data_IF_769173184760
#
_entry.id   IF_769173184760
#
_cell.length_a   1.000
_cell.length_b   1.000
_cell.length_c   1.000
_cell.angle_alpha   90.00
_cell.angle_beta   90.00
_cell.angle_gamma   90.00
#
_symmetry.space_group_name_H-M   'P 1'
#
loop_
_entity.id
_entity.type
_entity.pdbx_description
1 polymer ?
#
# COMPACT_ATOMS: atom_id res chain seq x y z
N UNK A 1 -9.94 -6.35 -12.74
CA UNK A 1 -8.79 -5.17 -11.90
C UNK A 1 -7.81 -5.25 -12.35
N UNK A 2 -7.33 -3.90 -12.00
CA UNK A 2 -6.17 -3.57 -12.24
C UNK A 2 -5.23 -3.73 -11.15
N UNK A 3 -4.17 -4.77 -11.09
CA UNK A 3 -3.16 -5.28 -9.96
C UNK A 3 -2.32 -4.18 -9.40
N UNK A 4 -2.27 -3.34 -10.33
CA UNK A 4 -0.88 -1.87 -10.01
C UNK A 4 -1.76 -1.27 -8.92
N UNK A 5 -2.77 -1.07 -8.61
CA UNK A 5 -4.06 -0.20 -7.37
C UNK A 5 -3.82 -0.74 -6.09
N UNK A 6 -4.42 -2.14 -6.33
CA UNK A 6 -4.83 -2.29 -5.21
C UNK A 6 -3.60 -2.63 -4.05
N UNK A 7 -2.45 -2.52 -4.65
CA UNK A 7 -1.29 -3.15 -3.17
C UNK A 7 -0.14 -2.47 -4.12
N UNK A 8 0.84 -1.52 -3.19
CA UNK A 8 2.45 -1.52 -4.30
C UNK A 8 3.67 -2.16 -3.45
N UNK A 9 4.55 -2.70 -4.23
CA UNK A 9 5.61 -3.00 -3.83
C UNK A 9 6.58 -1.86 -3.26
N UNK A 10 7.00 -1.47 -2.10
CA UNK A 10 8.21 -0.35 -2.24
C UNK A 10 9.32 -1.02 -1.28
N UNK A 11 10.37 -1.24 -2.05
CA UNK A 11 11.78 -2.08 -1.13
C UNK A 11 11.28 -3.37 -0.60
N UNK A 12 11.52 -3.87 0.50
CA UNK A 12 11.30 -5.08 0.99
C UNK A 12 9.99 -4.89 1.90
N UNK A 13 8.97 -4.15 1.81
CA UNK A 13 7.60 -4.30 1.76
C UNK A 13 6.74 -3.58 1.13
N UNK A 14 5.64 -4.12 1.71
CA UNK A 14 4.20 -3.76 0.34
C UNK A 14 2.94 -3.08 1.34
N UNK A 15 2.44 -2.30 0.45
CA UNK A 15 0.90 -1.49 0.97
C UNK A 15 -0.20 -2.22 0.40
N UNK A 16 -1.16 -2.53 1.63
CA UNK A 16 -2.43 -2.37 1.56
C UNK A 16 -3.21 -1.66 1.37
N UNK A 17 -3.58 -1.00 -0.02
CA UNK A 17 -4.15 0.40 -0.16
C UNK A 17 -5.52 0.23 0.23
N UNK A 18 -5.61 1.65 1.02
CA UNK A 18 -7.23 2.22 1.60
C UNK A 18 -7.90 2.89 -0.17
N UNK A 19 -8.16 2.08 -1.12
CA UNK A 19 -8.77 2.48 -2.17
C UNK A 19 -9.75 3.63 -2.18
N UNK A 20 -9.91 4.47 -2.94
CA UNK A 20 -11.08 6.07 -3.46
C UNK A 20 -11.84 5.59 -3.14
N UNK A 21 -11.82 4.66 -4.19
CA UNK A 21 -14.01 4.20 -4.65
C UNK A 21 -14.04 3.03 -3.59
N UNK A 22 -14.71 3.06 -2.78
CA UNK A 22 -15.11 2.31 -2.25
C UNK A 22 -15.48 1.05 -2.13
N UNK A 23 -16.19 0.74 -3.78
CA UNK A 23 -16.10 -0.58 -4.14
C UNK A 23 -15.45 -1.19 -5.09
N UNK A 24 -13.94 -0.29 -4.84
CA UNK A 24 -12.75 -1.11 -5.23
C UNK A 24 -11.44 -1.82 -4.02
N UNK A 25 -12.27 -1.26 -2.29
CA UNK A 25 -11.93 -1.30 -1.45
C UNK A 25 -11.79 -3.26 -1.29
N UNK A 26 -12.76 -3.72 -1.60
CA UNK A 26 -12.82 -5.19 -1.41
C UNK A 26 -12.14 -6.12 -2.58
N UNK A 27 -11.42 -5.74 -3.72
CA UNK A 27 -10.00 -6.38 -4.33
C UNK A 27 -8.77 -5.94 -3.41
N UNK A 28 -8.83 -4.85 -2.38
CA UNK A 28 -7.44 -5.21 -1.68
C UNK A 28 -7.26 -6.23 -0.48
N UNK A 29 -9.04 -6.39 0.13
CA UNK A 29 -9.52 -7.41 1.27
C UNK A 29 -8.67 -8.69 0.26
N UNK A 30 -9.18 -9.02 -1.01
CA UNK A 30 -8.61 -10.59 -1.82
C UNK A 30 -7.49 -10.31 -1.56
N UNK A 31 -6.50 -9.49 -2.28
CA UNK A 31 -4.96 -9.29 -2.42
C UNK A 31 -4.33 -9.72 -0.84
N UNK A 32 -4.62 -9.62 -0.33
CA UNK A 32 -4.48 -8.75 1.23
C UNK A 32 -4.37 -10.53 1.84
N UNK A 33 -5.46 -11.48 1.20
CA UNK A 33 -5.86 -12.64 1.79
C UNK A 33 -4.80 -13.62 1.40
N UNK A 34 -3.91 -13.17 -0.04
CA UNK A 34 -3.28 -13.86 -1.03
C UNK A 34 -1.80 -13.62 0.10
N UNK A 35 -1.83 -12.50 0.17
CA UNK A 35 -0.30 -12.09 1.02
C UNK A 35 -0.05 -12.75 2.45
N UNK A 36 -1.56 -12.88 2.71
CA UNK A 36 -1.97 -13.47 4.06
C UNK A 36 -1.22 -15.09 4.38
N UNK A 37 -1.98 -15.91 3.22
CA UNK A 37 -2.18 -17.21 3.24
C UNK A 37 -1.88 -18.27 2.39
N UNK A 38 -1.32 -17.89 1.09
CA UNK A 38 -0.44 -18.56 0.48
C UNK A 38 0.88 -18.34 0.43
N UNK A 39 1.47 -19.61 0.09
CA UNK A 39 2.77 -20.34 0.70
C UNK A 39 3.81 -19.42 -0.17
N UNK A 40 3.70 -18.90 -1.51
CA UNK A 40 4.83 -17.79 -1.63
C UNK A 40 4.74 -16.62 -0.48
N UNK A 41 4.47 -16.19 0.03
CA UNK A 41 4.63 -14.96 0.98
C UNK A 41 4.06 -15.31 2.26
N UNK A 42 3.43 -16.68 2.88
CA UNK A 42 3.99 -16.51 3.97
C UNK A 42 4.83 -17.11 4.65
N UNK A 43 6.00 -17.57 3.75
CA UNK A 43 7.21 -17.67 4.40
C UNK A 43 8.08 -16.50 3.94
N UNK A 44 7.78 -15.61 3.23
CA UNK A 44 8.81 -14.67 2.84
C UNK A 44 9.20 -13.39 3.64
N UNK A 45 10.28 -12.69 3.68
CA UNK A 45 10.36 -11.89 4.59
C UNK A 45 9.93 -10.88 3.80
N UNK A 46 8.80 -9.99 4.68
CA UNK A 46 8.62 -8.51 3.92
C UNK A 46 7.82 -7.64 5.16
N UNK A 47 7.54 -6.33 5.50
CA UNK A 47 6.76 -5.29 5.91
C UNK A 47 5.54 -5.14 5.35
N UNK A 48 4.43 -5.10 6.16
CA UNK A 48 3.42 -4.52 5.44
C UNK A 48 3.40 -2.64 6.40
N UNK A 49 3.73 -1.57 5.12
CA UNK A 49 4.04 -0.28 5.20
C UNK A 49 3.50 0.31 5.64
N UNK A 50 2.25 0.26 5.45
CA UNK A 50 0.68 0.90 5.31
C UNK A 50 -0.39 -0.16 4.50
N UNK A 51 -1.51 0.33 5.50
CA UNK A 51 -2.91 -0.43 5.14
C UNK A 51 -3.44 -1.56 5.62
N UNK A 52 -4.30 -1.50 5.85
CA UNK A 52 -5.38 -2.87 7.02
C UNK A 52 -6.73 -2.86 5.72
N UNK A 53 -6.98 -4.03 5.24
CA UNK A 53 -8.33 -3.83 4.75
C UNK A 53 -9.75 -3.68 5.71
N UNK A 54 -9.10 -4.39 7.46
CA UNK A 54 -10.13 -4.20 8.30
C UNK A 54 -9.94 -3.30 8.88
N UNK A 55 -9.84 -2.26 8.27
CA UNK A 55 -9.94 -1.19 9.13
C UNK A 55 -10.65 0.29 8.08
N UNK A 56 -11.19 1.12 8.90
CA UNK A 56 -11.94 2.08 8.03
C UNK A 56 -10.63 3.38 7.66
N UNK A 57 -9.82 3.48 6.75
CA UNK A 57 -8.85 4.48 6.67
C UNK A 57 -10.16 5.86 6.51
N UNK A 58 -10.72 5.82 6.50
CA UNK A 58 -11.59 7.80 5.99
C UNK A 58 -10.96 8.39 5.00
N UNK A 59 -10.72 9.54 5.55
CA UNK A 59 -9.63 10.38 4.10
C UNK A 59 -8.49 10.18 3.67
N UNK A 60 -7.74 8.88 4.92
CA UNK A 60 -6.60 8.28 3.98
C UNK A 60 -7.08 7.53 2.90
N UNK A 61 -6.38 7.91 1.54
CA UNK A 61 -6.39 6.91 0.33
C UNK A 61 -5.12 7.16 -0.66
N UNK A 62 -5.09 5.91 -0.91
CA UNK A 62 -3.85 5.72 -1.71
C UNK A 62 -3.71 4.51 -2.58
N UNK A 63 -3.51 5.00 -4.15
CA UNK A 63 -3.54 4.07 -5.10
C UNK A 63 -2.18 3.37 -5.99
N UNK A 64 -1.80 2.54 -6.20
CA UNK A 64 -0.44 1.95 -6.40
C UNK A 64 -0.22 2.49 -7.31
N UNK A 65 -0.84 3.01 -8.96
CA UNK A 65 -0.18 3.64 -9.84
C UNK A 65 0.49 5.17 -9.48
N UNK A 66 0.14 5.33 -8.06
CA UNK A 66 0.82 6.64 -7.93
C UNK A 66 2.16 6.70 -7.24
N UNK A 67 1.93 5.27 -6.46
CA UNK A 67 3.67 4.88 -5.78
C UNK A 67 4.97 4.70 -6.86
N UNK A 68 5.92 4.88 -6.53
CA UNK A 68 7.34 4.93 -7.67
C UNK A 68 8.21 4.18 -6.48
N UNK A 69 8.81 3.19 -6.03
CA UNK A 69 10.12 3.53 -5.59
C UNK A 69 11.27 3.19 -7.02
N UNK A 70 11.74 4.52 -7.30
CA UNK A 70 12.65 4.80 -8.05
C UNK A 70 14.09 4.25 -7.81
N UNK A 71 14.26 3.75 -6.41
CA UNK A 71 15.97 3.37 -6.28
C UNK A 71 16.20 4.73 -5.12
N UNK A 72 17.81 4.11 -4.96
CA UNK A 72 18.79 5.18 -3.80
C UNK A 72 17.52 5.63 -2.46
N UNK A 73 17.04 4.69 -2.51
CA UNK A 73 16.27 5.18 -0.64
C UNK A 73 14.78 6.11 -1.13
N UNK A 74 14.57 6.42 -2.46
CA UNK A 74 13.77 7.43 -2.76
C UNK A 74 12.25 6.98 -3.34
N UNK A 75 11.42 7.26 -2.89
CA UNK A 75 9.89 6.94 -3.21
C UNK A 75 8.88 8.05 -4.14
N UNK A 76 8.57 7.71 -5.24
CA UNK A 76 7.79 9.25 -5.80
C UNK A 76 6.45 8.48 -5.62
N UNK A 77 5.71 9.73 -4.66
CA UNK A 77 4.84 9.73 -4.94
C UNK A 77 3.72 10.72 -5.11
N UNK A 78 2.88 10.05 -6.18
CA UNK A 78 1.54 11.44 -6.32
C UNK A 78 0.27 11.73 -5.59
N UNK A 79 0.23 13.09 -5.34
CA UNK A 79 -0.74 13.63 -4.09
C UNK A 79 -2.16 14.08 -5.56
N UNK A 80 -3.08 14.06 -5.42
CA UNK A 80 -4.08 14.22 -6.38
C UNK A 80 -5.37 13.91 -5.56
N UNK A 81 -6.44 13.01 -6.61
CA UNK A 81 -7.35 13.06 -6.16
C UNK A 81 -7.64 11.27 -5.67
N UNK A 82 -6.62 10.30 -6.02
CA UNK A 82 -6.77 9.33 -5.17
C UNK A 82 -5.55 8.69 -3.99
N UNK A 83 -4.90 9.61 -4.44
CA UNK A 83 -4.13 9.46 -2.94
C UNK A 83 -3.54 10.86 -2.82
N UNK A 84 -4.21 10.45 -1.28
CA UNK A 84 -4.48 12.09 -0.19
C UNK A 84 -3.27 12.04 0.62
N UNK A 85 -3.00 13.58 1.13
CA UNK A 85 -1.81 13.57 2.08
C UNK A 85 -2.07 13.23 3.48
N UNK A 86 -3.27 12.44 3.95
CA UNK A 86 -3.20 12.11 4.96
C UNK A 86 -2.72 10.29 4.83
N UNK A 87 -2.83 9.70 3.89
CA UNK A 87 -2.24 8.47 3.36
C UNK A 87 -0.87 8.53 3.28
N UNK A 88 -0.48 9.53 2.50
CA UNK A 88 1.42 9.82 1.84
C UNK A 88 1.68 10.15 3.75
N UNK A 89 1.36 10.85 4.50
CA UNK A 89 2.49 11.39 5.16
C UNK A 89 2.25 9.96 6.32
N UNK A 90 1.28 8.95 6.52
CA UNK A 90 1.24 7.67 7.76
C UNK A 90 2.43 7.20 7.15
N UNK A 91 2.30 6.27 5.71
CA UNK A 91 3.06 5.61 4.87
C UNK A 91 4.57 6.48 4.85
N UNK A 92 4.87 7.46 4.53
CA UNK A 92 5.80 7.99 4.47
C UNK A 92 6.66 8.08 6.11
N UNK A 93 5.67 7.83 6.98
CA UNK A 93 6.44 7.79 8.44
C UNK A 93 6.73 6.32 9.11
N UNK A 94 6.14 5.44 8.38
CA UNK A 94 6.39 4.12 8.94
C UNK A 94 7.50 3.78 7.93
N UNK A 95 7.93 4.34 6.52
CA UNK A 95 8.98 4.24 6.08
C UNK A 95 10.38 4.72 6.43
N UNK A 96 10.16 5.87 7.17
CA UNK A 96 11.33 6.43 7.85
C UNK A 96 11.37 6.15 8.95
N UNK A 97 10.62 5.11 9.41
CA UNK A 97 10.77 4.80 11.28
C UNK A 97 11.86 3.57 11.15
N UNK A 98 11.19 2.40 10.12
CA UNK A 98 11.95 1.48 9.75
C UNK A 98 12.71 1.39 9.00
N UNK A 99 13.34 2.30 8.26
CA UNK A 99 14.93 2.80 7.58
C UNK A 99 14.51 1.71 6.17
N UNK A 100 13.22 1.76 5.62
CA UNK A 100 13.05 1.24 4.13
C UNK A 100 13.98 1.06 3.61
#
# INVERSE_FOLDING_TARGET
QFTRDTTCWIYGGVTLNPMYWPARRQETLLTSAIYKFHPEFTNADFQIWYGDPDQEHGAATLEGGDVMPIGNGVVLIGMGERSSHQAIGQLARNLFQNKA
#
